data_IF_895784976578
#
_entry.id   IF_895784976578
#
_cell.length_a   1.000
_cell.length_b   1.000
_cell.length_c   1.000
_cell.angle_alpha   90.00
_cell.angle_beta   90.00
_cell.angle_gamma   90.00
#
_symmetry.space_group_name_H-M   'P 1'
#
loop_
_entity.id
_entity.type
_entity.pdbx_description
1 polymer ?
#
# COMPACT_ATOMS: atom_id res chain seq x y z
N UNK A 1 9.00 -21.30 1.60
CA UNK A 1 9.97 -20.50 2.53
C UNK A 1 9.14 -19.21 2.03
N UNK A 2 8.71 -18.40 3.27
CA UNK A 2 8.20 -17.37 2.82
C UNK A 2 9.17 -16.40 1.95
N UNK A 3 8.90 -15.90 0.94
CA UNK A 3 9.46 -15.07 -0.43
C UNK A 3 8.90 -13.51 0.46
N UNK A 4 10.26 -13.31 1.16
CA UNK A 4 10.20 -11.48 1.53
C UNK A 4 10.87 -10.50 1.00
N UNK A 5 9.80 -9.83 0.67
CA UNK A 5 10.70 -8.33 -0.11
C UNK A 5 11.79 -8.14 0.40
N UNK A 6 12.76 -7.67 -0.88
CA UNK A 6 14.15 -6.94 -0.76
C UNK A 6 14.31 -6.21 -0.52
N UNK A 7 13.02 -4.92 -0.75
CA UNK A 7 12.73 -3.90 -0.42
C UNK A 7 11.39 -3.59 0.16
N UNK A 8 11.67 -2.92 1.08
CA UNK A 8 10.26 -2.36 1.75
C UNK A 8 9.43 -1.70 0.34
N UNK A 9 7.74 -2.57 1.49
CA UNK A 9 7.08 -2.13 0.71
C UNK A 9 6.22 -0.85 0.78
N UNK A 10 5.25 0.40 0.73
CA UNK A 10 5.54 1.40 0.99
C UNK A 10 4.05 1.74 0.91
N UNK A 11 3.20 2.19 1.88
CA UNK A 11 1.87 2.18 2.11
C UNK A 11 1.27 3.48 2.38
N UNK A 12 0.55 4.07 1.82
CA UNK A 12 0.27 5.52 1.56
C UNK A 12 -1.42 5.48 1.97
N UNK A 13 -1.33 6.75 3.20
CA UNK A 13 -2.59 6.33 3.92
C UNK A 13 -2.77 7.24 4.86
N UNK A 14 -4.00 7.53 5.58
CA UNK A 14 -4.10 8.74 6.16
C UNK A 14 -4.84 8.56 7.30
N UNK A 15 -4.87 9.09 8.69
CA UNK A 15 -5.05 8.65 9.66
C UNK A 15 -6.85 8.50 9.72
N UNK A 16 -6.83 7.23 10.71
CA UNK A 16 -8.63 7.25 10.67
C UNK A 16 -8.99 6.51 9.50
N UNK A 17 -8.39 6.50 8.50
CA UNK A 17 -8.82 5.50 7.50
C UNK A 17 -9.22 4.28 7.33
N UNK A 18 -10.15 3.52 7.30
CA UNK A 18 -10.83 2.26 7.84
C UNK A 18 -10.25 1.35 6.62
N UNK A 19 -10.11 1.40 5.58
CA UNK A 19 -9.42 0.77 4.28
C UNK A 19 -7.75 0.32 4.44
N UNK A 20 -7.35 1.80 4.98
CA UNK A 20 -6.11 1.58 5.08
C UNK A 20 -5.50 1.07 6.58
N UNK A 21 -6.59 0.63 7.08
CA UNK A 21 -6.36 -0.30 8.33
C UNK A 21 -6.55 -1.68 7.88
N UNK A 22 -7.36 -1.95 7.06
CA UNK A 22 -7.41 -3.48 6.44
C UNK A 22 -5.68 -3.92 6.21
N UNK A 23 -5.37 -2.98 4.90
CA UNK A 23 -4.18 -2.86 4.02
C UNK A 23 -3.06 -3.32 5.48
N UNK A 24 -3.04 -2.73 6.29
CA UNK A 24 -2.20 -2.87 8.10
C UNK A 24 -2.21 -4.07 8.36
N UNK A 25 -3.04 -3.97 8.60
CA UNK A 25 -3.69 -5.62 9.17
C UNK A 25 -3.16 -6.81 8.19
N UNK A 26 -3.58 -7.28 6.85
CA UNK A 26 -2.73 -8.07 6.65
C UNK A 26 -1.22 -7.71 6.16
N UNK A 27 -0.68 -7.11 5.84
CA UNK A 27 0.89 -6.62 6.00
C UNK A 27 1.61 -7.12 7.43
N UNK A 28 0.63 -7.11 8.54
CA UNK A 28 1.15 -7.26 9.39
C UNK A 28 0.68 -8.86 9.90
N UNK A 29 -0.17 -9.40 9.42
CA UNK A 29 -0.23 -10.79 9.43
C UNK A 29 0.96 -11.34 8.82
N UNK A 30 0.69 -10.84 7.57
CA UNK A 30 2.13 -11.64 7.11
C UNK A 30 3.42 -10.99 7.42
N UNK A 31 3.36 -10.37 8.23
CA UNK A 31 5.04 -10.23 9.07
C UNK A 31 5.86 -9.73 7.71
N UNK A 32 5.55 -8.82 6.92
CA UNK A 32 6.14 -8.13 5.72
C UNK A 32 6.64 -6.58 6.60
N UNK A 33 7.69 -6.14 6.26
CA UNK A 33 8.48 -5.10 6.59
C UNK A 33 7.78 -4.17 5.41
N UNK A 34 7.10 -2.55 5.70
CA UNK A 34 7.11 -1.86 5.10
C UNK A 34 6.95 -0.02 5.77
N UNK A 35 7.36 0.67 5.01
CA UNK A 35 7.06 2.06 5.32
C UNK A 35 5.37 2.43 5.50
N UNK A 36 5.32 3.85 5.99
CA UNK A 36 3.75 4.03 6.07
C UNK A 36 4.26 5.54 5.62
N UNK A 37 3.96 6.18 4.73
CA UNK A 37 3.66 7.42 4.17
C UNK A 37 2.00 8.39 4.54
N UNK A 38 2.62 8.93 5.48
CA UNK A 38 0.77 9.78 5.55
C UNK A 38 0.22 10.60 4.81
N UNK A 39 -0.25 10.64 4.16
CA UNK A 39 -0.67 11.86 3.02
C UNK A 39 -1.98 12.91 3.67
N UNK A 40 -1.89 13.95 3.20
CA UNK A 40 -3.09 14.99 3.62
C UNK A 40 -4.41 14.38 3.37
N UNK A 41 -5.16 13.91 4.51
CA UNK A 41 -6.87 14.02 4.00
C UNK A 41 -7.56 14.17 2.64
N UNK A 42 -7.17 15.80 2.62
CA UNK A 42 -7.65 16.46 1.46
C UNK A 42 -7.06 16.03 0.13
N UNK A 43 -8.18 14.96 -1.01
CA UNK A 43 -7.50 14.43 -1.82
C UNK A 43 -6.70 15.43 -2.75
N UNK A 44 -7.38 16.52 -2.72
CA UNK A 44 -6.80 17.48 -3.80
C UNK A 44 -5.26 17.76 -3.37
N UNK A 45 -5.29 17.72 -1.91
CA UNK A 45 -3.30 18.05 -1.90
C UNK A 45 -2.67 16.85 -1.49
N UNK A 46 -3.29 15.98 -1.82
CA UNK A 46 -2.22 14.49 -2.30
C UNK A 46 -1.09 14.53 -3.78
N UNK A 47 -0.47 15.98 -4.04
CA UNK A 47 0.36 16.03 -5.27
C UNK A 47 1.30 15.20 -5.10
N UNK A 48 1.67 14.29 -4.30
CA UNK A 48 2.57 13.21 -4.45
C UNK A 48 2.41 12.24 -4.46
N UNK A 49 1.15 11.87 -4.09
CA UNK A 49 0.05 10.42 -4.42
C UNK A 49 -0.11 10.12 -5.75
N UNK A 50 -0.31 11.23 -6.53
CA UNK A 50 -0.64 11.71 -7.76
C UNK A 50 0.46 11.11 -8.76
N UNK A 51 1.79 11.78 -8.23
CA UNK A 51 3.04 11.54 -9.33
C UNK A 51 3.11 10.41 -9.11
N UNK A 52 2.81 9.41 -8.08
CA UNK A 52 3.64 8.05 -8.08
C UNK A 52 2.50 7.01 -8.73
N UNK A 53 1.48 7.25 -8.68
CA UNK A 53 -0.24 6.31 -9.17
C UNK A 53 0.24 7.01 -10.73
N UNK A 54 -0.09 7.96 -11.24
CA UNK A 54 0.25 8.19 -12.38
C UNK A 54 -1.46 8.79 -12.62
N UNK A 55 -1.64 9.25 -11.89
CA UNK A 55 -3.17 9.96 -11.01
C UNK A 55 -3.99 9.79 -10.23
N UNK A 56 -4.39 8.65 -10.03
CA UNK A 56 -5.01 8.31 -8.30
C UNK A 56 -4.46 8.49 -7.11
N UNK A 57 -5.36 9.84 -6.51
CA UNK A 57 -5.01 10.15 -5.26
C UNK A 57 -5.53 9.27 -4.41
N UNK A 58 -5.98 8.56 -4.51
CA UNK A 58 -6.91 7.40 -3.29
C UNK A 58 -6.32 6.64 -2.66
N UNK A 59 -5.92 6.35 -1.03
CA UNK A 59 -6.34 5.12 -0.37
C UNK A 59 -6.91 4.34 0.03
N UNK A 60 -6.05 3.29 0.48
CA UNK A 60 -4.57 3.16 0.59
C UNK A 60 -3.90 2.86 -0.79
N UNK A 61 -2.78 3.48 -1.08
CA UNK A 61 -2.27 2.83 -1.97
C UNK A 61 -0.76 1.97 -1.68
N UNK A 62 -0.64 1.00 -2.39
CA UNK A 62 0.24 -0.03 -1.74
C UNK A 62 0.96 0.07 -2.94
N UNK A 63 2.38 0.58 -2.69
CA UNK A 63 3.79 0.63 -3.82
C UNK A 63 4.73 -0.20 -3.18
N UNK A 64 5.05 -1.23 -4.96
CA UNK A 64 5.80 -2.18 -4.59
C UNK A 64 7.24 -2.04 -5.22
N UNK A 65 8.31 -1.59 -5.20
CA UNK A 65 9.39 -1.60 -5.48
C UNK A 65 10.33 -2.80 -6.11
N UNK A 66 9.87 -4.13 -5.37
CA UNK A 66 10.18 -5.47 -5.99
C UNK A 66 9.62 -5.87 -7.61
N UNK A 67 8.48 -5.55 -7.67
CA UNK A 67 8.11 -5.43 -8.75
C UNK A 67 7.54 -4.31 -9.86
N UNK A 68 7.93 -3.52 -9.34
CA UNK A 68 7.20 -1.93 -9.71
C UNK A 68 6.34 -2.26 -9.94
N UNK A 69 5.14 -2.67 -9.03
CA UNK A 69 3.53 -2.82 -8.65
C UNK A 69 3.12 -1.02 -8.18
N UNK A 70 1.97 -0.54 -8.56
CA UNK A 70 1.41 0.37 -8.05
C UNK A 70 -0.26 -0.23 -7.71
N UNK A 71 -1.22 -0.12 -6.78
CA UNK A 71 -2.35 -0.26 -6.54
C UNK A 71 -2.39 0.83 -5.21
N UNK A 72 -3.87 1.80 -6.10
CA UNK A 72 -4.37 3.01 -5.20
C UNK A 72 -5.93 2.61 -5.63
N UNK A 73 -6.61 2.74 -4.03
CA UNK A 73 -8.25 3.00 -4.36
C UNK A 73 -8.18 1.97 -3.80
N UNK A 74 -7.57 0.73 -3.69
CA UNK A 74 -8.58 -0.73 -3.44
C UNK A 74 -7.90 -1.43 -2.38
N UNK A 75 -8.54 -1.65 -1.06
CA UNK A 75 -7.67 -1.95 -0.12
C UNK A 75 -7.78 -4.25 -0.38
N UNK A 76 -8.78 -4.30 -1.15
CA UNK A 76 -9.22 -5.47 -1.42
C UNK A 76 -8.29 -6.39 -2.52
N UNK A 77 -7.87 -5.19 -3.37
CA UNK A 77 -7.32 -5.82 -4.25
C UNK A 77 -5.35 -5.79 -3.56
N UNK A 78 -5.28 -4.47 -2.69
CA UNK A 78 -3.67 -5.12 -1.85
C UNK A 78 -3.76 -6.05 -1.34
N UNK A 79 -4.87 -6.61 -0.73
CA UNK A 79 -4.70 -7.82 0.23
C UNK A 79 -4.76 -8.67 -0.61
N UNK A 80 -5.52 -9.41 -2.09
CA UNK A 80 -5.26 -10.41 -2.49
C UNK A 80 -3.63 -10.22 -3.11
N UNK A 81 -3.19 -9.13 -3.56
CA UNK A 81 -1.95 -9.06 -4.38
C UNK A 81 -1.03 -9.30 -3.52
N UNK A 82 -0.78 -8.82 -1.74
CA UNK A 82 0.12 -9.72 -1.07
C UNK A 82 0.21 -10.64 -0.67
N UNK A 83 -0.75 -11.32 -0.86
CA UNK A 83 -1.45 -13.13 -0.50
C UNK A 83 -0.65 -13.59 -1.88
N UNK A 84 -1.22 -13.31 -3.25
CA UNK A 84 -0.59 -13.94 -4.56
C UNK A 84 0.74 -13.73 -4.50
N UNK A 85 1.71 -12.64 -3.80
CA UNK A 85 2.81 -12.40 -4.77
C UNK A 85 4.05 -13.25 -3.01
N UNK A 86 3.35 -13.13 -1.56
CA UNK A 86 4.00 -13.30 -0.46
C UNK A 86 3.97 -14.53 0.47
N UNK A 87 2.71 -15.20 0.18
CA UNK A 87 2.20 -15.66 1.27
C UNK A 87 2.86 -17.36 1.39
N UNK A 88 4.23 -17.58 0.32
CA UNK A 88 5.02 -18.76 0.27
C UNK A 88 6.43 -18.94 0.97
#
# INVERSE_FOLDING_TARGET
MKKKPEKYLELYQFEGCPYCHRAREKLSEMELTYIIHTVPQAQSERTELIKITGGPAGVPTLVDPNTNTVIADDDDKIIEYLEQQYAE
#
